data_IF_243807962511
#
_entry.id   IF_243807962511
#
_cell.length_a   1.000
_cell.length_b   1.000
_cell.length_c   1.000
_cell.angle_alpha   90.00
_cell.angle_beta   90.00
_cell.angle_gamma   90.00
#
_symmetry.space_group_name_H-M   'P 1'
#
loop_
_entity.id
_entity.type
_entity.pdbx_description
1 polymer ?
#
# COMPACT_ATOMS: atom_id res chain seq x y z
N UNK A 1 -9.22 13.61 -13.38
CA UNK A 1 -8.60 12.97 -12.10
C UNK A 1 -7.69 12.19 -12.59
N UNK A 2 -7.60 10.82 -13.10
CA UNK A 2 -6.87 9.72 -13.25
C UNK A 2 -5.73 10.28 -13.93
N UNK A 3 -5.34 11.19 -15.27
CA UNK A 3 -4.65 11.85 -15.56
C UNK A 3 -3.68 12.61 -14.82
N UNK A 4 -3.84 13.25 -13.51
CA UNK A 4 -3.04 14.69 -12.89
C UNK A 4 -2.17 13.40 -11.84
N UNK A 5 -3.18 12.16 -11.53
CA UNK A 5 -2.41 11.28 -10.45
C UNK A 5 -1.60 10.93 -10.71
N UNK A 6 -1.95 10.16 -12.52
CA UNK A 6 -0.60 9.76 -13.20
C UNK A 6 0.67 10.20 -13.54
N UNK A 7 0.06 12.07 -13.74
CA UNK A 7 1.46 12.68 -13.77
C UNK A 7 2.15 12.94 -13.10
N UNK A 8 1.46 12.83 -11.40
CA UNK A 8 2.63 12.56 -10.36
C UNK A 8 3.36 11.86 -9.82
N UNK A 9 3.29 10.21 -10.53
CA UNK A 9 3.73 8.94 -10.79
C UNK A 9 5.25 9.14 -11.88
N UNK A 10 4.86 9.82 -12.77
CA UNK A 10 5.76 10.18 -14.34
C UNK A 10 6.98 10.44 -13.73
N UNK A 11 6.86 11.56 -12.72
CA UNK A 11 8.10 11.95 -11.95
C UNK A 11 9.43 11.06 -12.11
N UNK A 12 8.97 10.22 -10.99
CA UNK A 12 9.70 8.92 -10.43
C UNK A 12 10.73 8.39 -11.01
N UNK A 13 9.74 7.62 -12.32
CA UNK A 13 10.04 6.88 -12.87
C UNK A 13 10.59 6.62 -14.24
N UNK A 14 9.98 7.71 -14.91
CA UNK A 14 10.68 8.15 -16.74
C UNK A 14 9.63 7.19 -17.62
N UNK A 15 9.34 6.36 -17.14
CA UNK A 15 7.94 6.03 -17.69
C UNK A 15 6.49 6.33 -17.46
N UNK A 16 5.77 6.46 -18.63
CA UNK A 16 4.35 7.41 -18.88
C UNK A 16 3.38 6.16 -19.61
N UNK A 17 2.85 5.63 -18.54
CA UNK A 17 1.76 4.74 -18.44
C UNK A 17 0.82 5.56 -19.81
N UNK A 18 0.30 4.72 -21.01
CA UNK A 18 -0.72 5.03 -21.63
C UNK A 18 -2.56 5.23 -20.89
N UNK A 19 -3.24 6.19 -21.21
CA UNK A 19 -4.30 5.60 -20.92
C UNK A 19 -5.05 5.45 -22.42
N UNK A 20 -5.32 3.95 -22.49
CA UNK A 20 -6.06 3.28 -23.63
C UNK A 20 -7.25 2.84 -23.21
N UNK A 21 -8.35 3.19 -24.15
CA UNK A 21 -9.69 2.47 -23.91
C UNK A 21 -9.49 1.06 -24.36
N UNK A 22 -9.89 -0.15 -23.42
CA UNK A 22 -10.30 -1.47 -24.15
C UNK A 22 -11.71 -2.13 -23.70
N UNK A 23 -11.94 -2.88 -24.14
CA UNK A 23 -13.15 -4.09 -24.15
C UNK A 23 -13.04 -5.38 -24.23
N UNK A 24 -12.98 -5.78 -22.89
CA UNK A 24 -12.78 -7.33 -22.56
C UNK A 24 -13.70 -8.00 -23.22
N UNK A 25 -15.26 -7.31 -23.61
CA UNK A 25 -16.10 -8.31 -24.18
C UNK A 25 -16.35 -8.48 -25.57
N UNK A 26 -15.60 -7.25 -26.46
CA UNK A 26 -15.70 -6.78 -27.70
C UNK A 26 -14.37 -7.21 -28.36
N UNK A 27 -13.43 -7.24 -27.14
CA UNK A 27 -11.96 -7.22 -27.99
C UNK A 27 -11.24 -5.85 -28.12
N UNK A 28 -11.93 -4.99 -28.31
CA UNK A 28 -11.69 -3.89 -28.96
C UNK A 28 -10.64 -3.32 -28.10
N UNK A 29 -9.28 -2.97 -28.04
CA UNK A 29 -7.95 -2.43 -27.44
C UNK A 29 -7.10 -3.27 -26.66
N UNK A 30 -7.72 -4.61 -27.17
CA UNK A 30 -6.93 -5.72 -26.48
C UNK A 30 -5.35 -5.67 -27.01
N UNK A 31 -5.61 -5.80 -28.33
CA UNK A 31 -4.22 -5.45 -29.26
C UNK A 31 -3.52 -4.23 -28.66
N UNK A 32 -3.77 -3.55 -28.75
CA UNK A 32 -2.75 -2.62 -28.20
C UNK A 32 -2.27 -2.53 -26.69
N UNK A 33 -3.16 -3.02 -26.18
CA UNK A 33 -2.82 -3.20 -24.29
C UNK A 33 -2.06 -4.56 -24.41
N UNK A 34 -1.71 -5.30 -24.99
CA UNK A 34 -0.19 -5.96 -24.85
C UNK A 34 0.62 -5.33 -25.82
N UNK A 35 0.88 -4.91 -27.07
CA UNK A 35 1.73 -4.08 -26.87
C UNK A 35 2.33 -2.87 -26.08
N UNK A 36 1.33 -2.09 -25.56
CA UNK A 36 1.90 -1.13 -24.07
C UNK A 36 2.49 -2.45 -23.20
N UNK A 37 2.03 -3.52 -22.96
CA UNK A 37 2.87 -4.15 -21.91
C UNK A 37 3.97 -4.44 -22.24
N UNK A 38 4.33 -5.07 -23.77
CA UNK A 38 5.43 -5.62 -24.03
C UNK A 38 6.54 -4.16 -24.05
N UNK A 39 6.06 -3.34 -24.11
CA UNK A 39 7.11 -1.85 -24.24
C UNK A 39 7.61 -1.37 -22.90
N UNK A 40 6.42 -1.90 -22.42
CA UNK A 40 6.92 -1.68 -20.63
C UNK A 40 7.41 -2.44 -19.97
N UNK A 41 7.82 -3.60 -20.81
CA UNK A 41 8.42 -4.62 -20.22
C UNK A 41 10.03 -4.25 -20.96
N UNK A 42 10.05 -3.73 -21.95
CA UNK A 42 11.42 -3.29 -22.48
C UNK A 42 12.02 -2.45 -21.58
N UNK A 43 11.22 -1.22 -21.30
CA UNK A 43 11.80 0.05 -20.80
C UNK A 43 12.08 -0.80 -18.90
N UNK A 44 11.49 -1.64 -18.49
CA UNK A 44 11.60 -2.09 -17.11
C UNK A 44 13.34 -2.57 -17.19
N UNK A 45 13.32 -3.42 -18.51
CA UNK A 45 14.53 -4.44 -18.56
C UNK A 45 15.82 -3.00 -18.92
N UNK A 46 15.39 -2.20 -19.50
CA UNK A 46 16.52 -1.19 -19.95
C UNK A 46 16.62 -0.21 -18.32
N UNK A 47 16.31 -0.55 -17.54
CA UNK A 47 16.89 0.48 -16.54
C UNK A 47 17.78 -0.16 -15.14
N UNK A 48 18.24 0.60 -15.07
CA UNK A 48 19.59 1.05 -14.14
C UNK A 48 19.38 0.05 -12.77
N UNK A 49 20.62 -0.85 -12.57
CA UNK A 49 20.01 -1.76 -11.45
C UNK A 49 19.85 -1.11 -10.43
N UNK A 50 20.28 0.04 -9.98
CA UNK A 50 20.12 0.86 -8.83
C UNK A 50 18.69 1.37 -8.81
N UNK A 51 18.14 2.06 -9.91
CA UNK A 51 17.07 2.28 -10.14
C UNK A 51 15.79 1.16 -9.85
N UNK A 52 16.04 -0.01 -10.63
CA UNK A 52 15.74 -1.33 -9.73
C UNK A 52 15.19 -1.41 -8.50
N UNK A 53 16.40 -1.27 -8.39
CA UNK A 53 16.66 -1.91 -6.42
C UNK A 53 15.82 -0.40 -5.99
N UNK A 54 15.90 0.63 -5.86
CA UNK A 54 14.65 1.31 -5.54
C UNK A 54 13.44 1.21 -5.17
N UNK A 55 13.06 0.98 -6.81
CA UNK A 55 11.92 0.48 -7.01
C UNK A 55 10.93 -0.62 -6.80
N UNK A 56 12.21 -1.84 -6.19
CA UNK A 56 12.18 -3.09 -5.50
C UNK A 56 11.62 -2.52 -4.05
N UNK A 57 12.78 -2.15 -3.59
CA UNK A 57 12.35 -1.54 -2.38
C UNK A 57 11.03 -0.45 -1.94
N UNK A 58 10.68 0.05 -2.61
CA UNK A 58 9.42 1.05 -2.01
C UNK A 58 8.57 -0.22 -2.29
N UNK A 59 8.69 -0.90 -3.62
CA UNK A 59 7.13 -1.86 -3.34
C UNK A 59 7.19 -2.78 -2.61
N UNK A 60 8.31 -3.27 -2.12
CA UNK A 60 8.48 -4.32 -1.09
C UNK A 60 7.88 -3.32 0.33
N UNK A 61 7.69 -2.46 0.87
CA UNK A 61 7.79 -1.49 1.72
C UNK A 61 6.87 -1.45 1.83
N UNK A 62 5.78 -0.88 0.26
CA UNK A 62 4.48 -0.68 -0.05
C UNK A 62 3.49 -1.89 0.25
N UNK A 63 3.91 -3.11 -0.14
CA UNK A 63 2.94 -4.53 0.16
C UNK A 63 3.36 -4.41 1.97
N UNK A 64 4.74 -4.49 2.44
CA UNK A 64 4.73 -4.76 3.63
C UNK A 64 3.67 -4.16 4.78
N UNK A 65 3.27 -2.76 4.74
CA UNK A 65 2.69 -1.65 5.25
C UNK A 65 1.30 -1.99 5.17
N UNK A 66 0.95 -2.12 3.53
CA UNK A 66 -0.57 -2.68 3.57
C UNK A 66 -0.97 -4.11 4.28
N UNK A 67 0.28 -4.80 4.44
CA UNK A 67 -0.07 -6.26 5.03
C UNK A 67 -0.29 -5.96 6.43
N UNK A 68 0.59 -4.97 7.20
CA UNK A 68 0.51 -4.81 8.76
C UNK A 68 -0.72 -4.00 8.86
N UNK A 69 -1.14 -3.43 8.42
CA UNK A 69 -2.49 -2.30 8.23
C UNK A 69 -3.45 -3.40 8.47
N UNK A 70 -3.69 -4.15 7.47
CA UNK A 70 -4.57 -4.89 7.54
C UNK A 70 -4.87 -6.27 8.52
N UNK A 71 -3.45 -6.71 9.29
CA UNK A 71 -3.46 -7.40 10.01
C UNK A 71 -4.12 -6.39 11.21
N UNK A 72 -3.44 -5.19 11.31
CA UNK A 72 -4.26 -4.59 12.34
C UNK A 72 -5.46 -4.11 12.62
N UNK A 73 -5.88 -3.81 11.29
CA UNK A 73 -7.41 -4.18 11.44
C UNK A 73 -8.65 -5.31 11.93
N UNK A 74 -7.99 -6.45 11.81
CA UNK A 74 -8.31 -7.83 11.85
C UNK A 74 -8.24 -7.86 13.23
N UNK A 75 -6.91 -7.58 13.88
CA UNK A 75 -6.86 -8.12 15.19
C UNK A 75 -7.83 -7.14 16.31
N UNK A 76 -8.15 -5.92 15.69
CA UNK A 76 -9.31 -4.66 16.11
C UNK A 76 -10.50 -5.40 16.18
N UNK A 77 -10.61 -5.80 14.71
CA UNK A 77 -12.28 -5.92 14.31
C UNK A 77 -13.00 -7.36 15.46
N UNK A 78 -14.23 -6.37 16.33
CA UNK A 78 -14.57 -7.45 17.61
C UNK A 78 -14.13 -7.07 18.80
N UNK A 79 -13.42 -6.31 19.08
CA UNK A 79 -12.19 -5.64 20.02
C UNK A 79 -12.54 -4.38 20.46
N UNK A 80 -13.25 -3.97 21.66
CA UNK A 80 -12.91 -2.67 22.55
C UNK A 80 -12.39 -1.62 22.59
N UNK A 81 -10.86 -2.29 22.48
CA UNK A 81 -9.74 -1.56 23.03
C UNK A 81 -9.49 0.03 22.33
N UNK A 82 -10.26 -0.26 20.89
CA UNK A 82 -9.99 1.35 20.41
C UNK A 82 -11.22 2.25 20.74
N UNK A 83 -11.86 1.94 21.11
CA UNK A 83 -13.47 2.70 21.88
C UNK A 83 -12.77 2.98 23.40
N UNK A 84 -12.54 1.86 24.00
CA UNK A 84 -11.84 2.59 25.04
C UNK A 84 -10.66 3.26 25.20
N UNK A 85 -9.43 2.98 23.98
CA UNK A 85 -8.95 3.79 24.25
C UNK A 85 -9.22 6.09 24.02
N UNK A 86 -10.19 5.33 22.62
CA UNK A 86 -10.89 7.06 22.71
C UNK A 86 -11.64 7.59 23.83
N UNK A 87 -12.25 6.49 24.57
CA UNK A 87 -13.25 7.38 25.85
C UNK A 87 -11.74 7.56 26.71
N UNK A 88 -10.77 7.44 27.22
CA UNK A 88 -10.03 7.67 27.89
C UNK A 88 -9.27 9.39 27.21
N UNK A 89 -9.07 8.83 26.08
CA UNK A 89 -8.97 10.45 25.64
C UNK A 89 -10.10 11.85 25.51
N UNK A 90 -11.10 11.23 25.18
CA UNK A 90 -11.94 12.30 25.39
C UNK A 90 -11.64 12.96 26.81
N UNK A 91 -11.95 11.94 27.94
CA UNK A 91 -11.82 11.69 29.10
C UNK A 91 -10.64 12.75 29.58
N UNK A 92 -9.41 12.98 29.05
CA UNK A 92 -8.12 13.64 29.05
C UNK A 92 -7.40 13.10 30.24
N UNK A 93 -7.59 11.20 30.49
CA UNK A 93 -6.68 10.47 30.97
C UNK A 93 -5.66 10.29 30.34
N UNK A 94 -5.62 10.60 29.27
CA UNK A 94 -4.43 10.41 28.32
C UNK A 94 -4.49 11.40 27.06
N UNK A 95 -3.68 11.43 26.22
CA UNK A 95 -3.25 12.12 25.04
C UNK A 95 -3.31 11.07 23.55
N UNK A 96 -3.88 11.42 22.60
CA UNK A 96 -3.73 10.72 21.53
C UNK A 96 -2.08 10.14 21.36
N UNK A 97 -1.22 10.80 20.95
CA UNK A 97 0.02 9.84 20.90
C UNK A 97 0.42 8.79 21.77
N UNK A 98 0.09 9.16 23.33
CA UNK A 98 0.65 7.93 24.42
C UNK A 98 -0.88 7.04 23.80
N UNK A 99 -2.33 7.29 23.96
CA UNK A 99 -3.02 6.37 23.64
C UNK A 99 -2.78 5.76 22.02
N UNK A 100 -2.21 6.05 20.83
CA UNK A 100 -1.58 5.58 20.02
C UNK A 100 -0.16 4.50 20.27
N UNK A 101 0.58 4.83 21.20
CA UNK A 101 1.40 4.10 21.32
C UNK A 101 1.30 2.70 22.33
N UNK A 102 -0.21 2.85 23.21
CA UNK A 102 -0.25 1.64 23.79
C UNK A 102 -1.28 0.46 23.23
N UNK A 103 -1.68 1.58 22.16
CA UNK A 103 -2.18 0.31 21.08
C UNK A 103 -1.00 -0.30 19.99
N UNK A 104 -0.36 -0.03 19.95
CA UNK A 104 1.00 -0.01 19.21
C UNK A 104 1.59 -0.99 19.80
N UNK A 105 1.77 -1.09 21.00
CA UNK A 105 2.60 -1.87 22.39
C UNK A 105 1.63 -3.01 22.13
N UNK A 106 0.39 -3.16 22.22
CA UNK A 106 -0.62 -3.55 22.66
C UNK A 106 -0.52 -4.51 21.33
N UNK A 107 -0.53 -4.71 20.27
CA UNK A 107 -0.53 -5.13 18.21
C UNK A 107 0.98 -5.78 18.82
N UNK A 108 1.92 -5.35 18.53
CA UNK A 108 3.30 -5.97 18.68
C UNK A 108 3.26 -7.36 19.45
N UNK A 109 2.45 -7.12 21.07
CA UNK A 109 2.64 -8.66 21.77
C UNK A 109 1.14 -9.10 20.97
N UNK A 110 0.37 -9.06 20.87
CA UNK A 110 -1.03 -10.40 20.50
C UNK A 110 -0.25 -10.83 18.97
N UNK A 111 0.66 -10.20 18.45
CA UNK A 111 1.07 -10.74 17.29
C UNK A 111 2.63 -11.65 17.40
N UNK A 112 3.06 -11.51 18.22
CA UNK A 112 4.24 -12.51 18.61
C UNK A 112 3.33 -13.59 19.52
N UNK A 113 2.42 -13.22 20.66
CA UNK A 113 1.76 -14.58 21.07
C UNK A 113 1.36 -15.73 20.10
N UNK A 114 0.27 -15.23 18.78
CA UNK A 114 -0.04 -15.84 17.44
C UNK A 114 0.95 -16.50 16.84
N UNK A 115 2.25 -16.20 16.93
CA UNK A 115 3.48 -16.70 16.01
C UNK A 115 3.71 -17.77 16.89
N UNK A 116 3.76 -17.71 18.48
CA UNK A 116 4.34 -18.82 19.02
C UNK A 116 3.67 -20.14 19.62
N UNK A 117 1.99 -20.00 18.98
CA UNK A 117 1.11 -20.82 18.80
C UNK A 117 1.17 -22.16 17.75
#
# INVERSE_FOLDING_TARGET
ELRNALEIMEAKDGWRPPVIKVSARTGEGLGELVEWIEKHREFMKAMPPERARQKAMDVIESIALSRLLNLMRRELEGSHVLESLAEEVVERKVDPYTAASRLEKLMVRRIREKKDA
#
